data_IF_759712865867
#
_entry.id   IF_759712865867
#
_cell.length_a   1.000
_cell.length_b   1.000
_cell.length_c   1.000
_cell.angle_alpha   90.00
_cell.angle_beta   90.00
_cell.angle_gamma   90.00
#
_symmetry.space_group_name_H-M   'P 1'
#
loop_
_entity.id
_entity.type
_entity.pdbx_description
1 polymer ?
#
# COMPACT_ATOMS: atom_id res chain seq x y z
N UNK A 1 4.67 11.04 2.27
CA UNK A 1 6.26 11.36 2.73
C UNK A 1 5.69 13.06 2.60
N UNK A 2 4.36 13.88 2.24
CA UNK A 2 4.03 15.36 1.86
C UNK A 2 3.50 15.43 3.70
N UNK A 3 2.97 14.93 4.55
CA UNK A 3 2.21 15.11 5.92
C UNK A 3 3.21 15.16 6.58
N UNK A 4 4.66 15.00 6.58
CA UNK A 4 5.45 15.36 7.59
C UNK A 4 6.16 16.86 7.19
N UNK A 5 6.61 17.24 5.71
CA UNK A 5 6.73 18.01 5.41
C UNK A 5 5.72 19.24 5.62
N UNK A 6 4.35 18.90 5.43
CA UNK A 6 3.41 19.98 5.81
C UNK A 6 3.23 20.11 7.43
N UNK A 7 3.28 19.52 8.26
CA UNK A 7 3.10 19.92 9.74
C UNK A 7 4.58 20.09 10.62
N UNK A 8 5.81 19.65 10.03
CA UNK A 8 7.05 20.02 10.55
C UNK A 8 7.49 19.45 11.37
N UNK A 9 8.62 18.26 11.64
CA UNK A 9 9.19 17.77 12.32
C UNK A 9 9.06 17.84 13.78
N UNK A 10 9.18 19.29 14.28
CA UNK A 10 9.05 19.58 15.38
C UNK A 10 7.95 19.43 16.19
N UNK A 11 6.67 19.40 15.35
CA UNK A 11 5.66 19.37 15.89
C UNK A 11 4.68 17.35 15.81
N UNK A 12 5.74 16.46 15.43
CA UNK A 12 5.31 15.27 15.13
C UNK A 12 5.79 14.72 16.70
N UNK A 13 5.17 14.06 17.81
CA UNK A 13 5.81 13.43 18.74
C UNK A 13 5.21 11.75 18.63
N UNK A 14 6.55 10.75 18.90
CA UNK A 14 5.97 9.47 19.16
C UNK A 14 5.07 9.54 20.24
N UNK A 15 3.77 8.64 19.60
CA UNK A 15 3.09 8.40 21.21
C UNK A 15 3.81 6.31 21.84
N UNK A 16 3.73 7.02 22.73
CA UNK A 16 4.04 6.01 23.40
C UNK A 16 2.51 4.77 23.78
N UNK A 17 2.39 4.04 22.44
CA UNK A 17 1.41 3.39 22.46
C UNK A 17 1.50 2.19 21.11
N UNK A 18 0.96 0.77 21.88
CA UNK A 18 1.32 -0.26 20.56
C UNK A 18 0.12 0.27 19.80
N UNK A 19 0.17 0.04 18.48
CA UNK A 19 -0.53 -0.21 17.09
C UNK A 19 -0.59 -1.53 17.14
N UNK A 20 -1.67 -2.38 17.80
CA UNK A 20 -1.49 -3.38 17.25
C UNK A 20 -2.68 -3.22 15.87
N UNK A 21 -1.92 -3.73 14.37
CA UNK A 21 -2.09 -3.90 13.31
C UNK A 21 -3.07 -5.46 13.18
N UNK A 22 -4.50 -5.55 12.79
CA UNK A 22 -5.03 -6.80 13.09
C UNK A 22 -4.22 -7.22 11.47
N UNK A 23 -3.67 -8.65 11.53
CA UNK A 23 -3.33 -9.05 10.34
C UNK A 23 -4.70 -10.28 9.81
N UNK A 24 -5.86 -9.79 11.04
CA UNK A 24 -7.29 -10.87 10.25
C UNK A 24 -7.73 -10.70 8.81
N UNK A 25 -7.59 -9.19 8.66
CA UNK A 25 -8.15 -8.92 7.29
C UNK A 25 -7.07 -9.45 6.06
N UNK A 26 -6.14 -9.60 6.42
CA UNK A 26 -4.95 -10.02 5.06
C UNK A 26 -4.99 -11.26 5.16
N UNK A 27 -5.54 -12.44 6.02
CA UNK A 27 -5.79 -14.12 6.60
C UNK A 27 -6.67 -14.07 5.94
N UNK A 28 -8.13 -13.39 5.63
CA UNK A 28 -9.38 -13.55 5.20
C UNK A 28 -9.14 -13.22 4.46
N UNK A 29 -8.69 -12.49 3.25
CA UNK A 29 -8.44 -12.10 2.01
C UNK A 29 -7.50 -12.44 1.57
N UNK A 30 -6.55 -13.60 2.19
CA UNK A 30 -5.21 -14.07 1.63
C UNK A 30 -4.74 -13.42 1.28
N UNK A 31 -3.51 -13.13 1.81
CA UNK A 31 -2.20 -12.64 1.70
C UNK A 31 -1.43 -12.62 0.48
N UNK A 32 -1.50 -14.35 0.08
CA UNK A 32 -1.04 -14.77 -1.17
C UNK A 32 -1.66 -14.05 -2.52
N UNK A 33 -2.81 -14.46 -2.41
CA UNK A 33 -3.74 -13.38 -3.30
C UNK A 33 -3.62 -12.24 -4.09
N UNK A 34 -3.74 -11.52 -3.14
CA UNK A 34 -3.61 -9.67 -3.27
C UNK A 34 -1.92 -9.83 -3.66
N UNK A 35 -0.81 -10.05 -2.73
CA UNK A 35 0.58 -10.03 -3.10
C UNK A 35 0.75 -10.60 -4.97
N UNK A 36 0.11 -12.06 -5.04
CA UNK A 36 0.46 -12.43 -6.61
C UNK A 36 -0.85 -10.89 -7.67
N UNK A 37 -1.58 -10.90 -7.65
CA UNK A 37 -2.45 -9.93 -8.33
C UNK A 37 -1.62 -8.68 -8.07
N UNK A 38 -0.87 -7.61 -7.09
CA UNK A 38 0.37 -6.60 -7.10
C UNK A 38 1.23 -7.24 -7.95
N UNK A 39 1.87 -8.25 -7.61
CA UNK A 39 2.93 -8.75 -8.44
C UNK A 39 2.57 -8.85 -10.12
N UNK A 40 1.59 -9.34 -10.25
CA UNK A 40 0.80 -9.37 -12.12
C UNK A 40 0.84 -7.50 -12.42
N UNK A 41 0.46 -7.04 -11.99
CA UNK A 41 0.05 -5.67 -11.71
C UNK A 41 1.45 -4.79 -12.43
N UNK A 42 2.14 -5.51 -11.21
CA UNK A 42 3.61 -5.06 -10.72
C UNK A 42 4.61 -5.31 -12.40
N UNK A 43 4.40 -6.33 -12.40
CA UNK A 43 5.06 -7.08 -14.14
C UNK A 43 4.56 -6.49 -15.01
N UNK A 44 3.56 -6.20 -15.16
CA UNK A 44 2.58 -5.77 -16.69
C UNK A 44 3.14 -4.12 -16.48
N UNK A 45 3.47 -3.19 -15.66
CA UNK A 45 4.12 -2.12 -15.72
C UNK A 45 5.16 -1.99 -16.28
N UNK A 46 6.04 -2.73 -15.91
CA UNK A 46 7.28 -3.08 -16.36
C UNK A 46 7.52 -3.49 -17.91
N UNK A 47 6.88 -3.73 -18.08
CA UNK A 47 6.78 -4.61 -19.92
C UNK A 47 5.90 -2.76 -20.49
N UNK A 48 5.66 -1.84 -19.96
CA UNK A 48 5.30 -0.77 -20.67
C UNK A 48 3.58 -0.26 -20.79
N UNK A 49 3.27 -1.23 -20.13
CA UNK A 49 1.43 -0.82 -20.44
C UNK A 49 1.19 -0.08 -19.96
N UNK A 50 0.01 0.54 -20.78
CA UNK A 50 -0.26 1.77 -20.11
C UNK A 50 -1.32 2.14 -18.72
N UNK A 51 -1.01 3.08 -18.14
CA UNK A 51 -1.32 3.08 -16.79
C UNK A 51 -3.02 3.05 -16.58
N UNK A 52 -3.25 3.56 -17.78
CA UNK A 52 -4.97 3.95 -17.52
C UNK A 52 -5.69 2.51 -17.54
N UNK A 53 -4.83 1.35 -18.21
CA UNK A 53 -5.29 0.08 -18.12
C UNK A 53 -4.89 -0.86 -17.16
N UNK A 54 -4.04 -0.34 -16.56
CA UNK A 54 -3.49 -0.73 -15.08
C UNK A 54 -4.40 -0.45 -13.79
N UNK A 55 -4.84 1.21 -14.01
CA UNK A 55 -5.44 1.43 -12.93
C UNK A 55 -7.09 0.96 -12.45
N UNK A 56 -7.69 0.24 -13.81
CA UNK A 56 -8.72 0.10 -14.42
C UNK A 56 -8.69 -1.94 -13.61
N UNK A 57 -7.88 -2.37 -13.37
CA UNK A 57 -7.42 -3.85 -12.90
C UNK A 57 -7.32 -3.71 -11.40
N UNK A 58 -7.11 -2.24 -10.57
CA UNK A 58 -6.73 -2.24 -9.48
C UNK A 58 -7.76 -1.90 -8.47
N UNK A 59 -9.11 -2.00 -9.23
CA UNK A 59 -9.95 -1.60 -8.47
C UNK A 59 -11.05 -2.94 -8.09
#
# INVERSE_FOLDING_TARGET
VDIIRRLGRRRIRSLRTHIMTSAAKYERDGFFKRGWANLKLLRRYWKGEDISCLIRDYT
#
